data_IF_231761963077
#
_entry.id   IF_231761963077
#
_cell.length_a   1.000
_cell.length_b   1.000
_cell.length_c   1.000
_cell.angle_alpha   90.00
_cell.angle_beta   90.00
_cell.angle_gamma   90.00
#
_symmetry.space_group_name_H-M   'P 1'
#
loop_
_entity.id
_entity.type
_entity.pdbx_description
1 polymer ?
#
# COMPACT_ATOMS: atom_id res chain seq x y z
N UNK A 1 -16.79 -36.66 16.93
CA UNK A 1 -17.02 -35.33 16.01
C UNK A 1 -16.82 -34.36 16.07
N UNK A 2 -16.53 -34.11 17.39
CA UNK A 2 -16.61 -31.99 17.51
C UNK A 2 -15.58 -31.86 17.16
N UNK A 3 -14.26 -32.52 17.08
CA UNK A 3 -13.21 -31.70 17.49
C UNK A 3 -12.63 -31.58 15.54
N UNK A 4 -13.25 -32.29 14.81
CA UNK A 4 -12.61 -32.03 13.45
C UNK A 4 -13.51 -30.57 12.81
N UNK A 5 -14.76 -30.53 13.59
CA UNK A 5 -15.45 -29.55 12.61
C UNK A 5 -14.88 -28.22 13.74
N UNK A 6 -14.38 -27.99 14.91
CA UNK A 6 -13.21 -26.92 15.29
C UNK A 6 -12.85 -26.98 14.67
N UNK A 7 -11.54 -28.19 14.27
CA UNK A 7 -10.27 -27.91 13.00
C UNK A 7 -10.28 -27.46 11.55
N UNK A 8 -11.65 -27.91 10.73
CA UNK A 8 -12.41 -27.49 9.93
C UNK A 8 -13.17 -25.82 10.00
N UNK A 9 -13.85 -25.55 11.19
CA UNK A 9 -14.10 -24.24 11.14
C UNK A 9 -12.92 -22.75 11.20
N UNK A 10 -12.09 -23.52 11.61
CA UNK A 10 -10.58 -22.66 11.74
C UNK A 10 -9.95 -22.41 10.90
N UNK A 11 -9.78 -23.55 10.06
CA UNK A 11 -9.10 -23.70 9.01
C UNK A 11 -9.74 -22.84 7.57
N UNK A 12 -11.06 -22.61 7.85
CA UNK A 12 -12.18 -21.96 6.38
C UNK A 12 -11.96 -19.80 7.29
N UNK A 13 -11.89 -20.07 8.62
CA UNK A 13 -11.23 -18.63 8.66
C UNK A 13 -10.10 -18.16 8.65
N UNK A 14 -9.11 -19.09 8.77
CA UNK A 14 -7.66 -18.91 8.66
C UNK A 14 -7.54 -18.54 6.74
N UNK A 15 -8.34 -19.74 5.48
CA UNK A 15 -8.58 -19.32 4.40
C UNK A 15 -9.01 -18.08 4.07
N UNK A 16 -10.79 -17.46 5.04
CA UNK A 16 -10.96 -16.44 4.37
C UNK A 16 -9.95 -15.48 4.93
N UNK A 17 -9.34 -15.23 6.33
CA UNK A 17 -8.58 -14.48 6.69
C UNK A 17 -6.96 -14.30 5.21
N UNK A 18 -6.74 -15.18 4.56
CA UNK A 18 -5.68 -15.27 3.40
C UNK A 18 -6.08 -14.86 2.51
N UNK A 19 -7.53 -14.72 2.11
CA UNK A 19 -8.29 -14.39 0.90
C UNK A 19 -8.00 -12.59 0.94
N UNK A 20 -8.38 -12.38 2.00
CA UNK A 20 -8.13 -10.58 2.38
C UNK A 20 -6.92 -10.10 2.30
N UNK A 21 -5.88 -10.97 2.91
CA UNK A 21 -4.54 -10.68 2.59
C UNK A 21 -4.32 -10.85 1.04
N UNK A 22 -4.38 -11.20 0.26
CA UNK A 22 -3.98 -11.50 -1.00
C UNK A 22 -4.50 -10.36 -1.56
N UNK A 23 -5.79 -9.50 -1.65
CA UNK A 23 -6.38 -8.42 -2.52
C UNK A 23 -5.70 -7.25 -1.72
N UNK A 24 -4.49 -7.17 -0.48
CA UNK A 24 -4.14 -6.14 0.12
C UNK A 24 -2.46 -5.89 -0.46
N UNK A 25 -1.92 -6.88 -1.22
CA UNK A 25 -0.84 -6.82 -2.29
C UNK A 25 -0.92 -5.97 -3.28
N UNK A 26 -1.90 -6.11 -3.94
CA UNK A 26 -2.18 -4.85 -4.84
C UNK A 26 -2.09 -3.59 -4.29
N UNK A 27 -2.83 -3.30 -3.54
CA UNK A 27 -2.85 -1.85 -2.53
C UNK A 27 -1.44 -1.73 -2.12
N UNK A 28 -0.55 -2.02 -1.59
CA UNK A 28 0.58 -2.12 -0.94
C UNK A 28 1.84 -1.70 -2.69
N UNK A 29 1.29 -2.40 -3.42
CA UNK A 29 1.75 -2.53 -4.89
C UNK A 29 1.87 -1.07 -5.32
N UNK A 30 0.65 -0.72 -5.75
CA UNK A 30 0.23 0.40 -6.25
C UNK A 30 0.68 1.83 -5.36
N UNK A 31 0.81 2.01 -4.34
CA UNK A 31 0.70 3.01 -2.92
C UNK A 31 2.45 3.28 -3.07
N UNK A 32 3.65 1.76 -3.49
CA UNK A 32 5.39 1.84 -3.85
C UNK A 32 4.98 2.57 -4.66
N UNK A 33 4.60 2.55 -6.07
CA UNK A 33 4.77 2.99 -7.34
C UNK A 33 4.01 4.12 -7.07
N UNK A 34 2.90 5.15 -6.36
CA UNK A 34 2.92 6.38 -6.06
C UNK A 34 3.89 7.31 -5.69
N UNK A 35 4.43 6.77 -4.20
CA UNK A 35 5.43 7.20 -3.60
C UNK A 35 6.36 7.40 -4.34
N UNK A 36 6.85 6.76 -5.35
CA UNK A 36 7.94 6.61 -6.51
C UNK A 36 8.12 7.49 -7.30
N UNK A 37 8.95 8.46 -7.48
CA UNK A 37 9.48 9.24 -8.73
C UNK A 37 9.21 8.69 -9.96
N UNK A 38 9.04 9.14 -10.51
CA UNK A 38 8.56 8.58 -12.13
C UNK A 38 9.90 8.23 -12.63
N UNK A 39 10.96 8.55 -12.43
CA UNK A 39 11.99 8.10 -13.20
C UNK A 39 12.85 6.35 -12.36
N UNK A 40 12.08 6.41 -11.40
CA UNK A 40 12.43 4.81 -10.52
C UNK A 40 10.98 4.14 -10.54
N UNK A 41 10.32 4.37 -11.04
CA UNK A 41 8.64 3.22 -11.06
C UNK A 41 9.12 1.89 -11.10
N UNK A 42 9.52 1.66 -12.55
CA UNK A 42 10.21 0.68 -13.15
C UNK A 42 11.32 -0.17 -12.30
N UNK A 43 12.35 0.57 -11.65
CA UNK A 43 13.15 -0.26 -10.82
C UNK A 43 12.37 -0.68 -9.47
N UNK A 44 11.69 0.34 -9.42
CA UNK A 44 11.03 0.02 -7.56
C UNK A 44 9.33 -1.42 -8.14
N UNK A 45 9.18 -1.02 -9.34
CA UNK A 45 7.74 -2.32 -9.75
C UNK A 45 8.77 -3.25 -9.77
N UNK A 46 9.94 -3.79 -10.70
CA UNK A 46 10.70 -4.52 -10.67
C UNK A 46 11.83 -5.39 -9.29
N UNK A 47 11.82 -4.77 -8.70
CA UNK A 47 12.15 -4.89 -7.23
C UNK A 47 10.96 -6.25 -6.63
N UNK A 48 10.10 -5.24 -6.59
CA UNK A 48 8.83 -5.93 -5.86
C UNK A 48 8.57 -6.95 -6.44
N UNK A 49 8.44 -6.98 -7.90
CA UNK A 49 8.39 -8.35 -8.40
C UNK A 49 9.30 -9.88 -8.11
N UNK A 50 10.72 -9.34 -8.22
CA UNK A 50 11.93 -10.09 -7.55
C UNK A 50 11.43 -10.48 -5.98
N UNK A 51 11.34 -9.31 -4.94
CA UNK A 51 10.73 -9.90 -3.90
C UNK A 51 9.43 -10.98 -3.36
N UNK A 52 8.60 -10.89 -4.60
CA UNK A 52 7.83 -11.34 -4.67
C UNK A 52 8.36 -12.93 -4.55
N UNK A 53 8.55 -13.15 -5.83
CA UNK A 53 9.51 -14.37 -6.45
C UNK A 53 10.18 -15.02 -5.51
N UNK A 54 11.00 -14.59 -4.67
CA UNK A 54 11.74 -14.91 -3.20
C UNK A 54 10.82 -15.70 -2.32
N UNK A 55 9.45 -14.58 -1.84
CA UNK A 55 8.90 -15.11 -0.85
C UNK A 55 8.26 -15.96 -1.39
N UNK A 56 7.62 -16.59 -2.38
CA UNK A 56 7.23 -18.15 -3.17
C UNK A 56 8.03 -18.85 -3.00
N UNK A 57 9.38 -18.70 -3.43
CA UNK A 57 10.26 -19.82 -3.13
C UNK A 57 10.82 -20.15 -2.00
N UNK A 58 11.04 -18.91 -0.58
CA UNK A 58 11.17 -19.51 0.48
C UNK A 58 9.96 -20.12 1.03
N UNK A 59 8.91 -19.54 0.87
CA UNK A 59 6.96 -20.22 0.99
C UNK A 59 7.38 -21.95 0.66
N UNK A 60 7.76 -22.47 -0.70
CA UNK A 60 7.75 -23.32 -1.12
C UNK A 60 9.18 -24.46 -0.34
N UNK A 61 10.24 -23.83 -0.17
CA UNK A 61 11.40 -24.44 1.04
C UNK A 61 10.40 -24.66 2.36
N UNK A 62 9.64 -24.11 2.76
CA UNK A 62 9.06 -24.03 4.03
C UNK A 62 7.78 -25.27 3.99
N UNK A 63 7.92 -25.16 3.04
CA UNK A 63 6.49 -26.21 3.04
C UNK A 63 7.19 -27.64 2.52
N UNK A 64 8.77 -27.76 1.89
CA UNK A 64 9.55 -29.03 1.53
C UNK A 64 9.61 -29.50 2.82
N UNK A 65 10.17 -28.47 3.96
CA UNK A 65 11.02 -28.98 5.34
C UNK A 65 9.46 -29.22 6.04
N UNK A 66 8.20 -29.03 5.89
CA UNK A 66 7.13 -28.62 6.79
C UNK A 66 6.48 -30.33 6.38
N UNK A 67 6.98 -31.32 7.25
CA UNK A 67 5.50 -32.54 6.93
C UNK A 67 4.06 -32.38 7.29
N UNK A 68 4.17 -31.41 8.27
CA UNK A 68 3.03 -30.70 8.91
C UNK A 68 2.55 -29.95 8.38
N UNK A 69 0.95 -30.07 6.82
CA UNK A 69 0.42 -28.73 6.85
C UNK A 69 -0.08 -27.61 7.69
N UNK A 70 -0.43 -28.23 9.19
CA UNK A 70 -0.49 -27.09 10.47
C UNK A 70 0.31 -26.25 10.29
N UNK A 71 1.70 -27.02 10.59
CA UNK A 71 2.55 -25.94 11.17
C UNK A 71 2.68 -25.27 9.98
N UNK A 72 2.73 -25.02 8.45
CA UNK A 72 3.28 -24.41 7.62
C UNK A 72 2.02 -22.74 7.59
N UNK A 73 0.49 -23.04 7.88
CA UNK A 73 -0.31 -22.61 8.10
C UNK A 73 0.20 -21.49 9.64
N UNK A 74 0.58 -22.13 10.62
CA UNK A 74 1.20 -21.16 11.74
C UNK A 74 2.17 -20.18 11.73
N UNK A 75 3.18 -21.08 10.34
CA UNK A 75 4.24 -20.48 10.27
C UNK A 75 3.88 -19.20 9.18
N UNK A 76 3.03 -19.32 8.16
CA UNK A 76 2.00 -18.01 7.11
C UNK A 76 1.61 -16.98 8.50
N UNK A 77 0.77 -17.69 9.19
CA UNK A 77 0.53 -16.55 10.33
C UNK A 77 0.86 -15.29 11.11
N UNK A 78 1.91 -16.41 11.36
CA UNK A 78 3.08 -15.70 12.15
C UNK A 78 4.12 -14.60 11.26
N UNK A 79 4.29 -14.70 9.50
CA UNK A 79 4.88 -13.93 8.59
C UNK A 79 3.91 -12.64 8.85
N UNK A 80 2.55 -12.63 8.62
CA UNK A 80 1.37 -11.64 8.74
C UNK A 80 1.35 -11.21 9.33
N UNK A 81 1.18 -11.53 11.01
CA UNK A 81 1.01 -10.86 12.01
C UNK A 81 2.29 -9.86 12.31
N UNK A 82 3.66 -10.44 11.87
CA UNK A 82 5.15 -9.80 12.18
C UNK A 82 4.90 -8.49 10.87
N UNK A 83 4.15 -8.53 9.84
CA UNK A 83 3.75 -7.77 9.06
C UNK A 83 2.48 -6.17 9.10
N UNK A 84 1.98 -6.90 10.02
CA UNK A 84 0.90 -5.95 10.54
C UNK A 84 1.32 -4.42 11.17
N UNK A 85 2.72 -4.56 12.49
CA UNK A 85 3.13 -3.21 12.77
C UNK A 85 3.51 -2.38 11.44
N UNK A 86 4.36 -3.11 10.16
CA UNK A 86 4.29 -1.77 9.08
C UNK A 86 3.58 -1.26 8.57
N UNK A 87 2.36 -1.45 8.84
CA UNK A 87 1.09 -0.83 8.34
C UNK A 87 0.96 0.52 8.91
N UNK A 88 1.54 0.63 9.95
CA UNK A 88 1.16 1.71 11.26
C UNK A 88 2.64 2.31 10.70
N UNK A 89 3.15 2.54 10.28
CA UNK A 89 4.49 3.44 9.64
C UNK A 89 4.63 3.38 8.27
N UNK A 90 3.32 2.73 7.87
CA UNK A 90 3.27 3.44 6.36
C UNK A 90 2.88 4.48 6.12
N UNK A 91 3.10 5.64 5.10
CA UNK A 91 2.80 6.80 4.73
C UNK A 91 1.05 6.55 3.66
N UNK A 92 0.23 7.88 3.79
CA UNK A 92 -0.68 7.24 3.18
C UNK A 92 -0.43 8.01 1.87
N UNK A 93 -1.14 7.64 0.68
CA UNK A 93 -1.01 7.71 -0.42
C UNK A 93 -1.09 9.28 -0.47
N UNK A 94 -0.05 9.85 -1.36
CA UNK A 94 -0.85 11.28 -1.70
C UNK A 94 -1.74 11.62 -2.49
N UNK A 95 -2.23 11.26 -3.29
CA UNK A 95 -3.43 11.34 -4.46
C UNK A 95 -4.45 11.30 -3.28
N UNK A 96 -4.55 10.01 -2.59
CA UNK A 96 -5.42 9.76 -1.66
C UNK A 96 -6.23 10.99 -0.69
N UNK A 97 -4.81 11.45 -0.52
CA UNK A 97 -5.07 12.82 0.29
C UNK A 97 -5.08 13.87 -0.12
N UNK A 98 -4.85 14.20 -1.51
CA UNK A 98 -4.81 15.28 -2.60
C UNK A 98 -6.85 15.20 -3.06
N UNK A 99 -7.53 13.79 -3.04
CA UNK A 99 -8.64 13.83 -3.61
C UNK A 99 -9.61 13.88 -2.21
N UNK A 100 -8.77 13.50 -0.92
CA UNK A 100 -9.81 13.78 -0.10
C UNK A 100 -9.86 15.59 0.85
N UNK A 101 -9.42 16.23 -0.09
CA UNK A 101 -8.86 17.39 -0.40
C UNK A 101 -7.88 18.04 1.18
N UNK A 102 -7.46 17.10 2.02
CA UNK A 102 -6.47 16.95 3.09
C UNK A 102 -5.48 17.97 2.52
N UNK A 103 -5.28 18.56 2.42
CA UNK A 103 -4.23 19.33 1.69
C UNK A 103 -2.84 19.65 2.59
N UNK A 104 -3.57 19.67 4.06
CA UNK A 104 -2.06 20.16 5.27
C UNK A 104 -1.13 18.46 5.07
N UNK A 105 -2.17 17.27 5.54
CA UNK A 105 -1.27 16.24 5.49
C UNK A 105 -1.14 15.78 4.35
N UNK A 106 -1.24 15.96 2.96
CA UNK A 106 -0.34 15.94 2.24
C UNK A 106 0.78 17.30 2.17
N UNK A 107 0.67 18.27 2.52
CA UNK A 107 1.87 18.67 2.42
C UNK A 107 3.32 18.12 3.58
N UNK A 108 2.59 17.72 4.42
CA UNK A 108 3.75 17.30 5.69
C UNK A 108 4.14 16.17 4.86
N UNK A 109 3.45 14.97 4.37
CA UNK A 109 3.89 14.14 3.79
C UNK A 109 4.99 14.22 2.88
N UNK A 110 4.91 15.08 1.75
CA UNK A 110 5.65 15.85 0.71
C UNK A 110 6.76 16.43 1.52
N UNK A 111 7.00 17.16 2.59
CA UNK A 111 7.80 17.83 2.88
C UNK A 111 8.93 16.35 3.26
N UNK A 112 8.21 15.65 4.17
CA UNK A 112 9.48 14.21 4.64
C UNK A 112 9.52 13.45 3.02
N UNK A 113 8.65 13.23 1.95
CA UNK A 113 9.50 12.85 0.86
C UNK A 113 10.54 13.87 0.46
N UNK A 114 10.72 15.02 0.51
CA UNK A 114 11.53 15.90 -0.04
C UNK A 114 13.16 15.96 0.82
N UNK A 115 12.71 15.68 2.47
CA UNK A 115 13.90 15.10 3.14
C UNK A 115 14.54 14.37 2.89
N UNK A 116 14.00 13.08 3.07
CA UNK A 116 14.39 11.80 2.52
C UNK A 116 15.15 11.70 1.06
N UNK A 117 14.58 12.47 -0.10
CA UNK A 117 15.28 12.70 -1.20
C UNK A 117 16.29 13.86 -1.19
N UNK A 118 16.60 14.61 -0.06
CA UNK A 118 17.33 16.06 0.09
C UNK A 118 16.87 17.13 -0.57
N UNK A 119 15.72 16.83 -1.32
CA UNK A 119 14.65 18.22 -2.28
C UNK A 119 14.88 19.42 -1.27
N UNK A 120 15.06 20.38 -1.46
CA UNK A 120 15.11 21.88 -0.88
C UNK A 120 13.49 22.19 -1.64
N UNK A 121 13.06 22.97 -0.30
CA UNK A 121 11.46 23.37 -0.54
C UNK A 121 11.37 24.34 -1.46
N UNK A 122 12.42 25.42 -2.18
CA UNK A 122 12.16 25.99 -3.00
C UNK A 122 12.01 25.30 -4.80
N UNK A 123 12.56 24.12 -4.78
CA UNK A 123 12.15 23.28 -6.20
C UNK A 123 11.10 22.66 -6.28
N UNK A 124 9.99 21.97 -4.88
CA UNK A 124 8.72 21.53 -5.33
C UNK A 124 7.29 22.50 -4.75
N UNK A 125 8.10 23.54 -4.03
CA UNK A 125 6.68 23.83 -3.31
C UNK A 125 5.68 24.99 -4.24
N UNK A 126 7.13 25.80 -5.16
CA UNK A 126 5.80 26.15 -6.21
C UNK A 126 4.99 25.21 -7.20
N UNK A 127 5.46 24.01 -7.29
CA UNK A 127 4.31 23.37 -8.06
C UNK A 127 3.65 22.90 -7.30
N UNK A 128 3.69 22.74 -6.01
CA UNK A 128 2.71 22.55 -5.14
C UNK A 128 1.34 23.64 -5.07
N UNK A 129 1.60 24.81 -4.72
CA UNK A 129 1.11 25.83 -5.01
C UNK A 129 0.29 26.11 -6.00
N UNK A 130 1.04 25.80 -7.29
CA UNK A 130 -0.11 25.47 -8.87
C UNK A 130 -0.92 24.59 -8.74
N UNK A 131 0.02 23.78 -8.31
CA UNK A 131 -1.07 22.67 -8.75
C UNK A 131 -2.78 22.77 -7.79
N UNK A 132 -2.85 23.28 -6.73
CA UNK A 132 -3.28 23.70 -5.65
C UNK A 132 -4.86 24.70 -6.48
N UNK A 133 -3.80 25.93 -6.95
CA UNK A 133 -4.76 26.94 -7.33
C UNK A 133 -5.80 26.50 -8.73
N UNK A 134 -4.53 25.61 -9.75
CA UNK A 134 -5.74 25.04 -11.06
C UNK A 134 -6.88 24.35 -10.15
N UNK A 135 -6.55 23.55 -9.43
CA UNK A 135 -7.44 22.68 -8.73
C UNK A 135 -8.94 23.79 -8.66
N UNK A 136 -8.12 24.42 -7.19
CA UNK A 136 -9.33 25.63 -7.32
C UNK A 136 -10.42 26.52 -8.34
N UNK A 137 -9.61 26.99 -9.34
CA UNK A 137 -9.81 27.23 -10.45
C UNK A 137 -10.84 25.77 -11.24
N UNK A 138 -10.63 24.80 -11.30
CA UNK A 138 -11.70 23.67 -12.12
C UNK A 138 -12.36 23.56 -11.49
N UNK A 139 -12.66 23.50 -9.95
CA UNK A 139 -13.60 23.56 -9.11
C UNK A 139 -14.61 24.42 -9.59
N UNK A 140 -14.52 25.59 -9.44
CA UNK A 140 -14.86 27.10 -9.39
C UNK A 140 -15.73 27.27 -10.72
N UNK A 141 -14.48 26.73 -11.98
CA UNK A 141 -15.42 26.62 -13.22
C UNK A 141 -16.59 25.08 -13.66
N UNK A 142 -16.38 24.55 -12.76
CA UNK A 142 -17.28 23.66 -13.17
C UNK A 142 -18.64 23.88 -12.28
N UNK A 143 -18.56 24.54 -10.95
CA UNK A 143 -19.62 25.27 -10.27
C UNK A 143 -20.54 26.40 -10.99
N UNK A 144 -19.41 27.09 -11.91
CA UNK A 144 -20.09 27.96 -12.73
C UNK A 144 -20.88 27.68 -14.22
N UNK A 145 -20.51 26.34 -14.70
CA UNK A 145 -20.80 25.43 -15.72
C UNK A 145 -22.78 25.20 -15.31
N UNK A 146 -22.20 24.47 -14.36
CA UNK A 146 -23.83 24.08 -13.57
C UNK A 146 -24.73 24.79 -13.02
N UNK A 147 -24.68 26.13 -12.76
CA UNK A 147 -25.55 27.02 -12.60
C UNK A 147 -26.61 27.72 -13.89
N UNK A 148 -25.63 27.58 -15.05
CA UNK A 148 -25.81 27.84 -16.35
C UNK A 148 -26.81 27.08 -17.33
N UNK A 149 -27.08 26.04 -17.07
CA UNK A 149 -27.93 24.59 -17.18
C UNK A 149 -28.98 24.74 -16.23
#
# INVERSE_FOLDING_TARGET
MKCYKIWFGLLALNQLAAGLTATSYSIIFILMLELSSSRHTSLVGNSALVSFTLGEALQTLFAYLSKNWQLLKWINLTFIALGLPYLYFMPESPYFLYSKKEYHKLEQLLRQIAQINQRQESDWYPYYQELLKTTSLRVLQQKKLSYIQ
#
